data_IF_396308645595
#
_entry.id   IF_396308645595
#
_cell.length_a   1.000
_cell.length_b   1.000
_cell.length_c   1.000
_cell.angle_alpha   90.00
_cell.angle_beta   90.00
_cell.angle_gamma   90.00
#
_symmetry.space_group_name_H-M   'P 1'
#
loop_
_entity.id
_entity.type
_entity.pdbx_description
1 polymer ?
#
# COMPACT_ATOMS: atom_id res chain seq x y z
N UNK A 1 23.91 -14.17 27.36
CA UNK A 1 22.27 -14.64 27.14
C UNK A 1 22.10 -14.26 25.38
N UNK A 2 21.39 -15.22 24.96
CA UNK A 2 21.26 -15.66 23.82
C UNK A 2 21.65 -14.34 22.46
N UNK A 3 22.20 -14.47 21.61
CA UNK A 3 21.78 -14.10 20.79
C UNK A 3 20.63 -13.97 20.34
N UNK A 4 20.07 -13.13 19.50
CA UNK A 4 19.14 -13.75 18.59
C UNK A 4 19.75 -13.54 17.28
N UNK A 5 19.51 -15.09 16.45
CA UNK A 5 19.96 -15.35 14.93
C UNK A 5 19.05 -14.36 14.19
N UNK A 6 20.10 -13.39 13.50
CA UNK A 6 19.37 -12.69 12.25
C UNK A 6 19.17 -13.93 11.21
N UNK A 7 17.26 -13.88 11.14
CA UNK A 7 17.21 -15.26 9.80
C UNK A 7 17.30 -14.37 8.88
N UNK A 8 18.65 -14.52 8.22
CA UNK A 8 18.97 -13.91 6.42
C UNK A 8 18.02 -14.26 5.54
N UNK A 9 16.94 -12.97 5.32
CA UNK A 9 16.49 -13.35 3.51
C UNK A 9 17.22 -12.78 3.34
N UNK A 10 18.13 -12.84 2.40
CA UNK A 10 18.45 -12.27 1.75
C UNK A 10 18.16 -11.70 0.14
N UNK A 11 17.61 -10.02 0.47
CA UNK A 11 16.67 -9.33 -0.04
C UNK A 11 17.58 -9.03 -1.61
N UNK A 12 17.36 -10.07 -2.25
CA UNK A 12 17.69 -9.56 -3.74
C UNK A 12 18.15 -8.09 -3.85
N UNK A 13 18.68 -7.19 -4.07
CA UNK A 13 18.95 -5.53 -4.14
C UNK A 13 17.62 -5.19 -5.55
N UNK A 14 17.11 -4.00 -4.53
CA UNK A 14 15.95 -3.33 -5.20
C UNK A 14 16.58 -2.74 -6.68
N UNK A 15 15.84 -2.82 -7.64
CA UNK A 15 16.61 -2.21 -8.76
C UNK A 15 15.20 -0.68 -9.16
N UNK A 16 15.85 0.67 -9.28
CA UNK A 16 15.16 1.88 -9.77
C UNK A 16 14.65 1.40 -10.77
N UNK A 17 13.29 1.62 -11.04
CA UNK A 17 13.03 1.58 -12.66
C UNK A 17 11.98 2.79 -12.67
N UNK A 18 11.74 3.18 -13.93
CA UNK A 18 10.82 4.54 -14.23
C UNK A 18 8.93 4.48 -13.85
N UNK A 19 8.70 5.31 -13.61
CA UNK A 19 6.96 4.92 -13.58
C UNK A 19 6.38 4.05 -15.17
N UNK A 20 6.06 3.61 -14.96
CA UNK A 20 5.11 3.01 -16.41
C UNK A 20 6.10 1.34 -15.93
N UNK A 21 7.19 1.60 -15.78
CA UNK A 21 8.30 0.07 -16.17
C UNK A 21 8.38 -0.58 -14.98
N UNK A 22 7.46 -0.80 -14.09
CA UNK A 22 7.61 -1.14 -12.97
C UNK A 22 6.26 -2.81 -13.27
N UNK A 23 6.09 -2.49 -14.44
CA UNK A 23 4.72 -3.39 -14.74
C UNK A 23 5.66 -4.62 -15.63
N UNK A 24 5.09 -5.76 -15.71
CA UNK A 24 5.63 -7.04 -16.78
C UNK A 24 3.95 -7.65 -16.80
N UNK A 25 4.45 -8.76 -17.59
CA UNK A 25 3.06 -9.67 -17.78
C UNK A 25 3.71 -11.17 -17.59
N UNK A 26 2.62 -11.59 -16.78
CA UNK A 26 2.82 -13.63 -16.26
C UNK A 26 1.64 -13.60 -16.26
N UNK A 27 1.37 -14.95 -17.36
CA UNK A 27 0.39 -15.83 -17.53
C UNK A 27 -0.29 -14.86 -18.57
N UNK A 28 0.13 -13.81 -19.68
CA UNK A 28 -0.85 -12.92 -20.06
C UNK A 28 -1.39 -11.95 -19.55
N UNK A 29 -1.29 -12.04 -17.92
CA UNK A 29 -1.94 -11.01 -17.02
C UNK A 29 -0.90 -9.92 -16.66
N UNK A 30 -1.10 -8.43 -16.69
CA UNK A 30 -0.09 -7.78 -16.08
C UNK A 30 -0.18 -8.10 -14.64
N UNK A 31 0.74 -7.80 -13.92
CA UNK A 31 1.53 -7.45 -12.49
C UNK A 31 2.67 -6.86 -12.48
N UNK A 32 3.44 -6.46 -11.33
CA UNK A 32 4.22 -5.88 -10.82
C UNK A 32 5.58 -6.52 -11.40
N UNK A 33 6.52 -6.38 -11.73
CA UNK A 33 8.05 -6.47 -11.52
C UNK A 33 8.51 -7.31 -10.19
N UNK A 34 9.07 -8.48 -9.94
CA UNK A 34 10.01 -8.47 -8.68
C UNK A 34 10.98 -7.60 -8.50
N UNK A 35 10.94 -6.99 -7.53
CA UNK A 35 12.18 -6.78 -6.58
C UNK A 35 12.90 -5.43 -7.07
N UNK A 36 11.81 -4.33 -7.22
CA UNK A 36 11.81 -2.83 -7.80
C UNK A 36 11.24 -2.04 -7.09
N UNK A 37 11.88 -0.61 -7.50
CA UNK A 37 11.18 0.69 -6.40
C UNK A 37 10.84 1.32 -7.96
N UNK A 38 10.20 2.05 -7.58
CA UNK A 38 9.68 3.15 -8.47
C UNK A 38 8.79 4.36 -7.67
N UNK A 39 9.06 5.57 -8.42
CA UNK A 39 7.98 6.76 -7.60
C UNK A 39 7.35 7.12 -8.66
N UNK A 40 5.73 7.33 -8.42
CA UNK A 40 4.75 7.94 -8.96
C UNK A 40 5.11 9.28 -9.57
N UNK A 41 4.21 9.93 -10.61
CA UNK A 41 4.90 11.64 -10.84
C UNK A 41 3.81 12.87 -9.84
N UNK A 42 2.98 12.03 -9.05
CA UNK A 42 2.61 12.48 -7.29
C UNK A 42 3.61 12.76 -6.17
N UNK A 43 4.78 11.54 -6.51
CA UNK A 43 5.98 11.50 -5.35
C UNK A 43 5.85 10.39 -4.19
N UNK A 44 4.84 9.51 -4.63
CA UNK A 44 4.52 8.01 -4.02
C UNK A 44 5.97 7.20 -4.48
N UNK A 45 6.77 6.63 -3.59
CA UNK A 45 7.41 5.64 -3.76
C UNK A 45 6.84 4.66 -3.25
N UNK A 46 7.53 3.33 -4.29
CA UNK A 46 6.43 2.28 -3.79
C UNK A 46 8.23 1.01 -4.59
N UNK A 47 7.92 -0.11 -3.19
CA UNK A 47 9.02 -1.29 -3.49
C UNK A 47 8.00 -2.06 -3.38
N UNK A 48 8.60 -3.86 -4.38
CA UNK A 48 7.98 -4.67 -4.58
C UNK A 48 9.10 -5.56 -3.97
N UNK A 49 8.40 -6.89 -3.57
CA UNK A 49 9.76 -8.16 -2.62
C UNK A 49 9.54 -8.89 -4.17
N UNK A 50 10.82 -10.27 -4.17
CA UNK A 50 10.67 -11.33 -5.22
C UNK A 50 9.26 -12.19 -5.90
N UNK A 51 8.18 -11.72 -5.29
CA UNK A 51 7.25 -11.96 -6.11
C UNK A 51 6.53 -11.09 -6.61
N UNK A 52 6.54 -9.70 -6.81
CA UNK A 52 6.03 -8.74 -6.97
C UNK A 52 5.09 -8.09 -6.37
N UNK A 53 5.26 -8.19 -5.17
CA UNK A 53 3.95 -7.70 -4.01
C UNK A 53 4.31 -6.49 -3.37
N UNK A 54 3.75 -5.44 -3.40
CA UNK A 54 4.16 -4.41 -2.82
C UNK A 54 4.32 -4.59 -1.62
N UNK A 55 5.39 -4.02 -0.84
CA UNK A 55 6.13 -4.31 0.68
C UNK A 55 6.15 -2.61 1.31
N UNK A 56 5.76 -1.93 0.08
CA UNK A 56 5.93 -0.24 1.09
C UNK A 56 5.16 0.61 -0.19
N UNK A 57 4.39 1.51 0.81
CA UNK A 57 3.70 2.98 -0.64
C UNK A 57 4.36 3.58 0.69
N UNK A 58 5.18 4.63 0.36
CA UNK A 58 5.40 6.08 1.02
C UNK A 58 5.16 7.31 0.30
N UNK A 59 5.41 8.93 1.33
CA UNK A 59 5.22 9.77 0.40
C UNK A 59 4.55 10.93 1.24
N UNK A 60 4.53 12.20 0.79
CA UNK A 60 3.54 13.12 1.49
C UNK A 60 2.41 13.31 0.73
N UNK A 61 1.37 13.45 1.46
CA UNK A 61 -0.13 13.20 1.01
C UNK A 61 -0.44 14.28 0.36
N UNK A 62 -0.96 14.77 -0.57
CA UNK A 62 -1.78 15.84 -1.45
C UNK A 62 -2.80 15.07 -1.54
N UNK A 63 -4.09 16.43 -1.46
CA UNK A 63 -5.66 16.64 -1.96
C UNK A 63 -5.23 16.45 -3.46
N UNK A 64 -6.44 16.00 -4.22
CA UNK A 64 -6.75 15.05 -5.26
C UNK A 64 -7.04 14.68 -5.86
N UNK A 65 -7.91 13.95 -7.10
CA UNK A 65 -8.24 12.74 -7.50
C UNK A 65 -7.62 12.13 -8.60
N UNK A 66 -7.49 10.40 -7.63
CA UNK A 66 -6.65 9.42 -8.56
C UNK A 66 -7.58 8.93 -9.48
N UNK A 67 -7.36 8.53 -10.69
CA UNK A 67 -8.10 7.79 -11.70
C UNK A 67 -8.36 6.63 -11.11
N UNK A 68 -9.48 5.76 -10.79
CA UNK A 68 -9.69 4.51 -10.17
C UNK A 68 -9.56 3.65 -11.77
N UNK A 69 -9.49 2.75 -11.53
CA UNK A 69 -9.73 1.82 -12.56
C UNK A 69 -10.32 0.05 -12.18
N UNK A 70 -11.98 0.28 -12.66
CA UNK A 70 -12.66 -0.94 -11.54
C UNK A 70 -12.13 -2.33 -12.13
N UNK A 71 -11.45 -2.80 -13.33
CA UNK A 71 -10.74 -4.09 -13.55
C UNK A 71 -9.82 -4.00 -12.21
N UNK A 72 -8.88 -3.85 -12.25
CA UNK A 72 -7.49 -3.87 -11.11
C UNK A 72 -8.30 -3.81 -9.65
N UNK A 73 -9.42 -3.23 -9.69
CA UNK A 73 -10.32 -3.00 -7.94
C UNK A 73 -10.85 -4.58 -7.72
N UNK A 74 -11.40 -5.15 -8.53
CA UNK A 74 -12.07 -6.16 -8.75
C UNK A 74 -11.03 -7.35 -8.58
N UNK A 75 -9.85 -7.54 -9.60
CA UNK A 75 -9.55 -8.56 -9.89
C UNK A 75 -7.72 -8.47 -8.97
N UNK A 76 -7.11 -7.25 -8.28
CA UNK A 76 -6.23 -7.61 -7.47
C UNK A 76 -6.37 -8.68 -6.54
N UNK A 77 -4.90 -9.50 -5.90
CA UNK A 77 -5.00 -10.58 -5.63
C UNK A 77 -5.21 -11.85 -6.64
N UNK A 78 -6.14 -12.03 -7.44
CA UNK A 78 -6.03 -12.80 -8.28
C UNK A 78 -6.77 -13.97 -7.27
N UNK A 79 -6.43 -15.12 -7.20
CA UNK A 79 -6.60 -15.99 -6.78
C UNK A 79 -6.39 -16.35 -5.16
N UNK A 80 -5.28 -15.71 -4.78
CA UNK A 80 -5.40 -15.00 -2.76
C UNK A 80 -6.70 -14.34 -2.44
N UNK A 81 -7.17 -13.63 -3.33
CA UNK A 81 -8.65 -12.57 -3.53
C UNK A 81 -9.52 -13.61 -2.57
N UNK A 82 -9.64 -12.81 -1.24
CA UNK A 82 -11.14 -13.77 -0.70
C UNK A 82 -12.41 -12.91 -1.01
N UNK A 83 -13.19 -13.68 -0.91
CA UNK A 83 -14.60 -13.42 -1.48
C UNK A 83 -15.22 -11.84 -0.52
N UNK A 84 -14.93 -11.43 0.60
CA UNK A 84 -14.72 -10.16 0.90
C UNK A 84 -13.86 -9.44 1.27
N UNK A 85 -13.23 -9.05 0.08
CA UNK A 85 -12.36 -8.21 0.05
C UNK A 85 -12.32 -7.73 -1.14
N UNK A 86 -11.94 -6.31 -0.68
CA UNK A 86 -12.36 -5.05 -1.86
C UNK A 86 -10.53 -4.51 -2.38
N UNK A 87 -10.63 -4.05 -3.80
CA UNK A 87 -9.77 -3.48 -4.11
C UNK A 87 -9.08 -2.55 -3.00
N UNK A 88 -8.62 -2.74 -2.03
CA UNK A 88 -7.96 -1.57 -1.42
C UNK A 88 -6.75 -1.14 -1.87
N UNK A 89 -7.06 0.54 -1.58
CA UNK A 89 -6.06 1.20 -2.20
C UNK A 89 -4.62 1.59 -0.60
N UNK A 90 -3.48 1.35 -0.90
CA UNK A 90 -2.81 2.15 -0.44
C UNK A 90 -2.50 3.44 0.37
N UNK A 91 -2.47 4.00 -0.87
CA UNK A 91 -2.84 5.55 -0.54
C UNK A 91 -4.15 6.02 -1.25
N UNK A 92 -5.26 6.29 -1.26
CA UNK A 92 -6.63 7.17 -1.19
C UNK A 92 -7.11 7.25 -2.51
N UNK A 93 -7.39 7.20 -3.48
CA UNK A 93 -7.65 8.25 -4.07
C UNK A 93 -8.39 9.71 -4.40
N UNK A 94 -8.55 10.25 -3.16
CA UNK A 94 -8.61 11.76 -2.65
C UNK A 94 -6.99 12.03 -2.83
N UNK A 95 -6.06 11.48 -2.43
CA UNK A 95 -4.71 11.53 -2.29
C UNK A 95 -3.92 11.34 -3.64
N UNK A 96 -4.66 11.93 -4.75
CA UNK A 96 -3.93 10.98 -6.18
C UNK A 96 -3.60 9.83 -6.08
N UNK A 97 -3.81 8.75 -5.19
CA UNK A 97 -3.34 7.48 -5.12
C UNK A 97 -3.73 6.79 -6.75
N UNK A 98 -2.76 6.07 -7.47
CA UNK A 98 -3.16 5.17 -8.44
C UNK A 98 -4.08 4.16 -8.39
N UNK A 99 -5.25 4.22 -9.48
CA UNK A 99 -6.29 3.25 -9.53
C UNK A 99 -5.58 1.66 -10.29
N UNK A 100 -4.57 1.77 -10.00
CA UNK A 100 -4.05 0.74 -11.20
C UNK A 100 -3.21 -0.85 -9.72
N UNK A 101 -2.94 -1.20 -10.25
CA UNK A 101 -2.29 -2.35 -9.47
C UNK A 101 -0.75 -2.45 -8.79
N UNK A 102 -0.16 -1.04 -9.07
CA UNK A 102 0.70 -0.68 -8.45
C UNK A 102 0.22 0.12 -7.23
N UNK A 103 -0.57 0.60 -6.75
CA UNK A 103 -1.20 1.43 -5.36
C UNK A 103 -2.36 0.15 -4.63
N UNK A 104 -2.56 -0.82 -5.24
CA UNK A 104 -3.74 -1.79 -4.93
C UNK A 104 -3.82 -3.33 -4.25
N UNK A 105 -4.24 -3.85 -3.51
CA UNK A 105 -4.01 -5.23 -2.51
C UNK A 105 -5.13 -5.45 -2.21
N UNK A 106 -5.30 -6.91 -2.00
CA UNK A 106 -6.42 -6.99 -1.32
C UNK A 106 -7.03 -6.83 -0.23
N UNK A 107 -7.77 -5.97 0.17
CA UNK A 107 -8.16 -5.54 1.60
C UNK A 107 -9.44 -6.03 2.00
N UNK A 108 -10.10 -6.85 3.37
CA UNK A 108 -11.09 -7.37 3.87
C UNK A 108 -11.82 -5.42 3.59
N UNK A 109 -13.00 -5.82 3.14
CA UNK A 109 -13.72 -5.01 2.75
C UNK A 109 -14.34 -4.31 4.28
N UNK A 110 -14.36 -4.81 5.09
CA UNK A 110 -14.91 -4.24 6.28
C UNK A 110 -13.79 -3.58 6.95
N UNK A 111 -12.82 -3.57 6.78
CA UNK A 111 -11.49 -2.64 6.96
C UNK A 111 -10.99 -1.46 6.31
N UNK A 112 -11.19 -2.19 5.41
CA UNK A 112 -11.22 -0.98 3.89
C UNK A 112 -11.88 0.26 3.76
N UNK A 113 -13.52 -0.22 3.94
CA UNK A 113 -14.85 0.77 4.61
C UNK A 113 -14.89 1.24 6.08
N UNK A 114 -14.09 0.59 6.69
CA UNK A 114 -13.95 1.19 8.14
C UNK A 114 -13.12 1.86 8.49
N UNK A 115 -12.38 1.23 9.40
CA UNK A 115 -11.02 1.77 10.18
C UNK A 115 -10.02 2.26 9.31
N UNK A 116 -9.88 1.43 8.28
CA UNK A 116 -8.40 2.16 7.26
C UNK A 116 -9.40 3.75 6.05
N UNK A 117 -10.43 3.77 6.19
CA UNK A 117 -11.23 5.05 5.30
C UNK A 117 -11.15 6.04 7.04
N UNK A 118 -11.28 5.56 8.05
CA UNK A 118 -11.55 6.85 9.48
C UNK A 118 -9.67 7.04 9.27
N UNK A 119 -9.05 6.57 8.86
CA UNK A 119 -7.23 6.60 8.81
C UNK A 119 -7.40 7.70 7.84
N UNK A 120 -7.72 7.73 6.31
CA UNK A 120 -7.89 8.23 5.24
C UNK A 120 -8.33 9.67 5.52
N UNK A 121 -9.71 9.65 6.31
CA UNK A 121 -10.62 10.77 6.86
C UNK A 121 -9.95 11.56 7.40
N UNK A 122 -9.21 11.22 8.33
CA UNK A 122 -8.43 11.69 9.60
C UNK A 122 -7.12 12.62 8.78
N UNK A 123 -6.33 12.48 7.85
CA UNK A 123 -5.51 12.83 6.78
C UNK A 123 -5.83 13.84 6.26
N UNK A 124 -7.08 13.66 5.23
CA UNK A 124 -8.06 14.71 4.44
C UNK A 124 -8.22 16.14 5.51
N UNK A 125 -8.77 15.35 6.52
CA UNK A 125 -8.99 16.14 7.50
C UNK A 125 -7.80 17.67 8.15
N UNK A 126 -7.11 16.97 8.20
CA UNK A 126 -5.37 17.66 8.72
C UNK A 126 -4.93 18.70 7.34
N UNK A 127 -5.15 18.14 6.04
CA UNK A 127 -4.91 18.66 4.89
C UNK A 127 -5.73 19.99 4.43
N UNK A 128 -6.71 19.48 5.00
CA UNK A 128 -8.04 20.69 5.08
C UNK A 128 -8.02 21.69 5.84
N UNK A 129 -7.14 21.15 7.07
CA UNK A 129 -7.12 22.29 8.32
C UNK A 129 -6.36 24.13 7.46
N UNK A 130 -6.84 25.01 8.51
CA UNK A 130 -6.13 26.48 8.14
C UNK A 130 -5.54 26.57 9.70
N UNK A 131 -3.91 26.65 9.24
CA UNK A 131 -3.17 26.31 8.06
C UNK A 131 -3.33 25.09 7.53
N UNK A 132 -3.06 24.66 6.43
CA UNK A 132 -3.15 23.17 6.09
C UNK A 132 -2.00 22.27 6.47
N UNK A 133 -2.03 21.46 6.86
CA UNK A 133 -1.20 20.76 7.84
C UNK A 133 -0.42 19.36 6.87
N UNK A 134 0.49 19.40 6.64
CA UNK A 134 1.28 18.21 6.14
C UNK A 134 0.98 16.56 6.84
N UNK A 135 0.86 15.86 5.88
CA UNK A 135 0.59 14.48 5.97
C UNK A 135 1.92 13.66 5.46
N UNK A 136 2.75 12.95 5.69
CA UNK A 136 3.65 12.16 5.59
C UNK A 136 3.00 10.60 5.53
N UNK A 137 3.21 9.44 4.77
CA UNK A 137 2.81 8.23 5.66
C UNK A 137 3.52 7.31 4.53
N UNK A 138 3.87 5.91 5.49
CA UNK A 138 4.55 4.81 4.64
C UNK A 138 3.61 3.64 5.42
N UNK A 139 2.87 3.06 4.07
CA UNK A 139 2.03 1.99 4.11
C UNK A 139 3.00 0.85 4.02
N UNK A 140 2.99 -0.13 5.14
CA UNK A 140 3.58 -1.54 4.72
C UNK A 140 2.55 -3.17 5.07
N UNK A 141 2.37 -3.39 4.16
CA UNK A 141 1.82 -4.89 3.51
C UNK A 141 2.62 -5.85 4.13
N UNK A 142 2.33 -6.71 5.34
CA UNK A 142 2.88 -7.73 5.53
C UNK A 142 2.30 -8.76 5.44
N UNK A 143 3.06 -10.26 4.37
CA UNK A 143 2.41 -11.23 3.33
C UNK A 143 2.81 -12.34 4.36
N UNK A 144 2.17 -13.59 4.26
CA UNK A 144 2.54 -14.85 5.44
C UNK A 144 2.36 -15.71 3.75
N UNK A 145 3.89 -16.57 3.50
CA UNK A 145 4.28 -17.45 2.58
C UNK A 145 4.11 -16.42 1.31
N UNK A 146 3.99 -17.23 0.28
CA UNK A 146 3.39 -17.08 -1.09
C UNK A 146 2.00 -15.91 -1.37
N UNK A 147 1.47 -16.13 -0.42
CA UNK A 147 0.19 -15.54 -1.00
C UNK A 147 0.19 -13.52 -1.65
N UNK A 148 -0.49 -13.58 -2.13
CA UNK A 148 -0.76 -11.98 -2.90
C UNK A 148 -1.24 -11.24 -1.64
N UNK A 149 -2.41 -12.08 -1.23
CA UNK A 149 -3.15 -11.28 -0.18
C UNK A 149 -2.21 -11.15 0.86
N UNK A 150 -1.86 -9.56 1.65
CA UNK A 150 -1.64 -9.08 2.65
C UNK A 150 -2.06 -9.82 3.65
N UNK A 151 -1.36 -10.65 4.44
CA UNK A 151 -2.21 -10.78 6.03
C UNK A 151 -2.73 -9.65 7.18
N UNK A 152 -1.62 -8.85 6.77
CA UNK A 152 -1.77 -6.80 7.74
C UNK A 152 -0.87 -6.32 7.07
N UNK A 153 -1.20 -5.10 7.91
CA UNK A 153 -0.48 -3.92 7.41
C UNK A 153 -0.11 -3.06 8.59
N UNK A 154 0.85 -2.55 8.62
CA UNK A 154 1.25 -1.30 9.60
C UNK A 154 1.24 -0.04 8.82
N UNK A 155 0.49 0.95 9.45
CA UNK A 155 0.85 2.38 8.31
C UNK A 155 1.80 3.36 9.90
N UNK A 156 2.68 3.44 9.56
CA UNK A 156 3.35 4.82 9.76
C UNK A 156 2.72 6.10 9.48
N UNK A 157 2.43 7.10 9.92
CA UNK A 157 2.04 8.56 9.51
C UNK A 157 1.93 9.36 10.39
N UNK A 158 2.53 11.11 9.95
CA UNK A 158 2.45 12.16 10.58
C UNK A 158 1.97 13.13 10.16
N UNK A 159 1.43 13.46 11.07
CA UNK A 159 0.81 14.67 10.64
C UNK A 159 1.23 16.37 11.00
N UNK A 160 1.89 16.80 10.67
CA UNK A 160 2.34 18.14 10.58
C UNK A 160 3.86 18.11 11.49
N UNK A 161 3.92 18.76 12.80
CA UNK A 161 5.07 18.23 12.87
C UNK A 161 4.63 17.58 14.55
N UNK A 162 3.71 16.54 14.88
CA UNK A 162 3.54 15.82 16.03
C UNK A 162 4.31 14.42 15.33
N UNK A 163 4.74 14.12 16.90
CA UNK A 163 5.17 12.54 16.51
C UNK A 163 5.13 11.45 15.39
N UNK A 164 5.50 11.00 14.89
CA UNK A 164 4.91 9.72 14.13
C UNK A 164 4.49 8.80 15.30
N UNK A 165 2.78 8.48 14.20
CA UNK A 165 2.05 7.40 14.80
C UNK A 165 2.08 5.87 14.03
N UNK A 166 1.72 5.20 14.95
CA UNK A 166 1.43 3.60 14.25
C UNK A 166 0.37 3.23 14.54
N UNK A 167 -0.39 2.79 13.02
CA UNK A 167 -1.17 2.04 13.28
C UNK A 167 -1.31 0.43 12.61
N UNK A 168 -1.84 -0.35 13.37
CA UNK A 168 -1.38 -1.95 12.96
C UNK A 168 -3.11 -2.28 12.43
N UNK A 169 -3.21 -3.07 11.22
CA UNK A 169 -4.24 -3.57 11.26
C UNK A 169 -4.43 -5.02 10.79
N UNK A 170 -4.93 -6.44 11.30
CA UNK A 170 -4.93 -7.53 10.72
C UNK A 170 -5.78 -7.24 9.41
N UNK A 171 -5.88 -8.17 8.33
CA UNK A 171 -6.38 -7.90 6.84
C UNK A 171 -8.05 -8.79 6.78
N UNK A 172 -8.90 -8.65 8.09
CA UNK A 172 -10.18 -9.41 8.10
C UNK A 172 -11.19 -8.24 8.72
N UNK A 173 -12.45 -8.59 9.22
CA UNK A 173 -13.00 -7.78 9.59
C UNK A 173 -13.20 -6.92 10.68
N UNK A 174 -13.21 -5.82 10.86
CA UNK A 174 -13.31 -5.11 12.05
C UNK A 174 -11.23 -4.73 12.40
N UNK A 175 -10.75 -5.58 11.45
CA UNK A 175 -9.13 -5.45 11.48
C UNK A 175 -8.29 -5.45 13.27
N UNK A 176 -8.66 -6.41 13.33
CA UNK A 176 -8.15 -6.70 14.98
C UNK A 176 -8.49 -8.61 14.77
#
# INVERSE_FOLDING_TARGET
MKEMQDNGIISSPLTAVKYGEQFTKKDGKKVLKPNVTYTTPEGYTYKTDNLGRIVSAEGTLELGDGKRKPYAQKTVGRDDRKKDDDGGHLIASIFKGSGDFDNLVPMNGNLNKGKWKTLENSWSKALKAKPPKEVKVKVTPIYEGNSQRPARFVVSHQIGKSKPKIAFFENKPGGK
#
